data_IF_241395021485
#
_entry.id   IF_241395021485
#
_cell.length_a   1.000
_cell.length_b   1.000
_cell.length_c   1.000
_cell.angle_alpha   90.00
_cell.angle_beta   90.00
_cell.angle_gamma   90.00
#
_symmetry.space_group_name_H-M   'P 1'
#
loop_
_entity.id
_entity.type
_entity.pdbx_description
1 polymer ?
#
# COMPACT_ATOMS: atom_id res chain seq x y z
N UNK A 1 -5.60 7.29 26.66
CA UNK A 1 -6.69 6.62 26.37
C UNK A 1 -6.00 5.78 24.95
N UNK A 2 -5.78 4.69 25.30
CA UNK A 2 -5.49 3.16 24.22
C UNK A 2 -6.61 2.97 23.41
N UNK A 3 -6.79 3.63 22.21
CA UNK A 3 -7.33 2.49 21.40
C UNK A 3 -8.08 1.04 21.68
N UNK A 4 -9.21 0.99 21.30
CA UNK A 4 -9.57 -0.15 21.70
C UNK A 4 -8.80 -1.73 20.51
N UNK A 5 -8.20 -2.64 21.01
CA UNK A 5 -7.13 -3.45 20.02
C UNK A 5 -8.18 -4.21 19.24
N UNK A 6 -9.74 -3.64 18.84
CA UNK A 6 -10.52 -4.28 18.27
C UNK A 6 -10.42 -4.09 16.79
N UNK A 7 -10.02 -2.68 16.24
CA UNK A 7 -10.04 -1.76 15.29
C UNK A 7 -9.18 -2.61 13.94
N UNK A 8 -8.03 -3.39 13.92
CA UNK A 8 -6.99 -3.26 13.22
C UNK A 8 -7.08 -5.11 12.63
N UNK A 9 -7.80 -6.05 13.54
CA UNK A 9 -7.74 -7.56 13.40
C UNK A 9 -7.91 -7.81 11.71
N UNK A 10 -9.69 -7.38 11.39
CA UNK A 10 -10.72 -7.38 10.45
C UNK A 10 -10.25 -6.60 8.83
N UNK A 11 -8.77 -6.02 9.25
CA UNK A 11 -8.00 -4.69 8.31
C UNK A 11 -6.72 -5.42 8.06
N UNK A 12 -6.98 -6.58 6.59
CA UNK A 12 -5.92 -7.01 6.40
C UNK A 12 -6.66 -8.13 5.37
N UNK A 13 -5.17 -9.01 4.81
CA UNK A 13 -5.12 -9.89 3.86
C UNK A 13 -5.25 -11.37 4.48
N UNK A 14 -5.64 -12.03 4.39
CA UNK A 14 -5.83 -13.64 4.40
C UNK A 14 -4.71 -14.26 4.06
N UNK A 15 -4.41 -15.58 4.69
CA UNK A 15 -2.84 -16.75 3.94
C UNK A 15 -3.01 -17.00 2.71
N UNK A 16 -4.14 -16.51 1.72
CA UNK A 16 -4.07 -16.93 0.38
C UNK A 16 -4.42 -15.61 -0.28
N UNK A 17 -4.08 -14.87 -0.18
CA UNK A 17 -3.77 -13.33 -0.42
C UNK A 17 -4.89 -12.12 -1.25
N UNK A 18 -6.07 -12.87 0.11
CA UNK A 18 -7.14 -12.47 -0.08
C UNK A 18 -7.63 -11.27 0.67
N UNK A 19 -8.57 -10.31 -0.04
CA UNK A 19 -8.88 -9.41 1.60
C UNK A 19 -9.65 -9.41 2.77
N UNK A 20 -9.79 -9.71 3.92
CA UNK A 20 -10.88 -9.78 4.73
C UNK A 20 -11.79 -8.61 4.59
N UNK A 21 -12.02 -7.70 3.56
CA UNK A 21 -13.03 -7.04 3.72
C UNK A 21 -12.40 -6.05 2.16
N UNK A 22 -13.52 -6.67 1.46
CA UNK A 22 -13.66 -5.70 0.11
C UNK A 22 -14.46 -4.40 -0.10
N UNK A 23 -14.88 -3.69 0.96
CA UNK A 23 -15.06 -2.22 0.67
C UNK A 23 -13.80 -1.35 0.95
N UNK A 24 -13.71 -0.25 -0.01
CA UNK A 24 -12.83 0.34 0.23
C UNK A 24 -13.09 1.44 1.93
N UNK A 25 -11.88 1.53 2.47
CA UNK A 25 -11.64 2.31 4.00
C UNK A 25 -12.70 3.31 3.79
N UNK A 26 -13.31 3.96 5.02
CA UNK A 26 -13.89 4.74 5.21
C UNK A 26 -13.11 6.65 5.81
N UNK A 27 -13.48 7.52 5.44
CA UNK A 27 -12.39 8.54 5.39
C UNK A 27 -11.64 8.34 6.88
N UNK A 28 -12.60 8.31 8.14
CA UNK A 28 -12.36 8.14 9.50
C UNK A 28 -11.17 6.68 9.52
N UNK A 29 -11.12 5.85 8.53
CA UNK A 29 -10.61 4.71 8.94
C UNK A 29 -9.09 5.14 8.18
N UNK A 30 -9.10 5.90 7.13
CA UNK A 30 -8.58 6.88 6.62
C UNK A 30 -6.98 7.56 7.39
N UNK A 31 -7.60 8.12 8.23
CA UNK A 31 -7.18 9.52 9.43
C UNK A 31 -6.85 8.45 10.28
N UNK A 32 -7.48 7.08 10.76
CA UNK A 32 -6.89 6.64 12.14
C UNK A 32 -5.53 5.28 11.23
N UNK A 33 -5.15 5.36 9.88
CA UNK A 33 -4.21 4.99 9.15
C UNK A 33 -3.14 5.89 9.34
N UNK A 34 -3.14 7.67 8.79
CA UNK A 34 -2.56 8.35 8.84
C UNK A 34 -2.02 8.35 9.98
N UNK A 35 -2.40 8.30 11.17
CA UNK A 35 -2.07 8.64 12.79
C UNK A 35 -1.00 7.42 13.26
N UNK A 36 -1.14 6.61 12.47
CA UNK A 36 -0.14 5.20 12.96
C UNK A 36 0.84 5.54 12.48
N UNK A 37 1.44 6.51 11.02
CA UNK A 37 1.81 6.08 10.13
C UNK A 37 1.93 4.77 9.00
N UNK A 38 0.90 4.43 8.91
CA UNK A 38 0.67 3.00 8.21
C UNK A 38 -0.17 3.63 6.86
N UNK A 39 -0.14 4.73 6.61
CA UNK A 39 -0.86 5.08 5.11
C UNK A 39 0.30 6.77 5.34
N UNK A 40 0.23 7.33 3.63
CA UNK A 40 1.28 8.26 3.81
C UNK A 40 0.50 9.04 2.18
N UNK A 41 0.57 10.25 2.55
CA UNK A 41 -0.07 11.19 0.95
C UNK A 41 0.90 12.07 0.57
N UNK A 42 2.07 12.01 0.81
CA UNK A 42 3.36 12.76 0.69
C UNK A 42 4.54 11.69 0.25
N UNK A 43 5.56 11.90 -0.37
CA UNK A 43 6.58 11.22 -0.15
C UNK A 43 7.64 12.07 1.20
N UNK A 44 8.49 10.97 1.67
CA UNK A 44 9.33 11.17 2.77
C UNK A 44 9.84 13.07 2.64
N UNK A 45 10.26 13.37 1.48
CA UNK A 45 10.89 14.66 1.16
C UNK A 45 9.50 15.52 1.25
N UNK A 46 8.85 15.33 1.79
CA UNK A 46 7.54 16.25 1.83
C UNK A 46 6.57 16.31 0.32
N UNK A 47 7.20 15.70 -0.55
CA UNK A 47 6.44 15.89 -1.88
C UNK A 47 5.31 15.04 -2.00
N UNK A 48 5.10 15.28 -3.85
CA UNK A 48 4.00 14.85 -4.19
C UNK A 48 4.69 12.89 -4.16
N UNK A 49 3.78 11.75 -4.04
CA UNK A 49 3.68 10.81 -4.38
C UNK A 49 4.08 10.43 -5.67
N UNK A 50 5.37 9.79 -6.35
CA UNK A 50 5.74 9.52 -7.52
C UNK A 50 5.98 8.00 -7.54
N UNK A 51 5.96 7.50 -8.12
CA UNK A 51 6.54 6.15 -8.63
C UNK A 51 7.54 5.98 -10.09
N UNK A 52 8.32 5.34 -10.62
CA UNK A 52 9.14 5.78 -11.54
C UNK A 52 8.65 4.47 -12.73
N UNK A 53 8.89 5.08 -14.31
CA UNK A 53 8.11 4.10 -15.09
C UNK A 53 9.38 3.27 -15.44
N UNK A 54 8.83 2.18 -16.11
CA UNK A 54 9.64 0.85 -15.96
C UNK A 54 9.97 0.39 -14.77
N UNK A 55 9.56 0.91 -13.68
CA UNK A 55 9.80 0.01 -12.49
C UNK A 55 9.23 -1.23 -12.14
N UNK A 56 10.51 -2.59 -11.41
CA UNK A 56 10.24 -3.70 -11.78
C UNK A 56 9.85 -3.86 -9.82
N UNK A 57 9.08 -4.59 -9.77
CA UNK A 57 9.13 -5.48 -8.72
C UNK A 57 9.89 -5.27 -7.08
N UNK A 58 11.33 -5.35 -7.19
CA UNK A 58 12.14 -4.78 -6.01
C UNK A 58 12.58 -3.29 -6.04
N UNK A 59 12.02 -2.86 -7.21
CA UNK A 59 12.67 -1.06 -7.49
C UNK A 59 11.24 -0.60 -6.34
N UNK A 60 9.88 -1.10 -7.12
CA UNK A 60 8.44 -0.92 -6.39
C UNK A 60 8.85 -1.38 -4.47
N UNK A 61 9.09 -2.29 -4.41
CA UNK A 61 9.26 -2.94 -2.98
C UNK A 61 10.40 -1.60 -2.39
N UNK A 62 11.81 -1.52 -2.62
CA UNK A 62 12.47 -0.57 -2.33
C UNK A 62 11.83 0.97 -1.90
N UNK A 63 10.51 1.48 -2.75
CA UNK A 63 9.99 2.82 -2.47
C UNK A 63 8.91 2.26 -1.38
N UNK A 64 8.52 1.09 -1.30
CA UNK A 64 7.27 1.26 -0.14
C UNK A 64 8.26 1.08 1.21
N UNK A 65 9.11 0.78 1.41
CA UNK A 65 10.01 0.52 2.45
C UNK A 65 10.81 1.94 2.65
N UNK A 66 11.29 2.84 1.85
CA UNK A 66 11.79 3.68 2.15
C UNK A 66 10.17 4.81 2.32
N UNK A 67 9.24 4.47 2.53
CA UNK A 67 7.97 5.16 2.52
C UNK A 67 7.14 5.01 3.70
N UNK A 68 7.17 3.85 3.92
CA UNK A 68 6.83 3.15 5.60
C UNK A 68 8.01 2.40 5.94
N UNK A 69 9.05 2.89 6.19
CA UNK A 69 10.10 1.96 6.48
C UNK A 69 9.69 1.19 8.19
N UNK A 70 9.49 2.09 9.21
CA UNK A 70 9.05 1.57 10.52
C UNK A 70 8.14 0.12 10.21
N UNK A 71 6.63 0.01 9.66
CA UNK A 71 6.05 -1.04 9.00
C UNK A 71 6.60 -2.09 8.66
N UNK A 72 8.06 -1.94 7.30
CA UNK A 72 8.86 -2.71 7.16
C UNK A 72 9.61 -3.40 8.11
N UNK A 73 10.24 -2.37 8.96
CA UNK A 73 10.83 -3.15 9.66
C UNK A 73 10.54 -4.06 10.72
N UNK A 74 9.21 -3.83 10.73
CA UNK A 74 8.08 -4.84 11.24
C UNK A 74 8.09 -6.37 11.26
N UNK A 75 7.48 -5.94 9.72
CA UNK A 75 6.91 -6.96 8.94
C UNK A 75 8.44 -8.10 8.85
N UNK A 76 9.63 -7.67 8.47
CA UNK A 76 10.80 -8.05 8.61
C UNK A 76 11.07 -9.08 9.56
N UNK A 77 11.08 -8.46 10.63
CA UNK A 77 11.73 -8.95 11.93
C UNK A 77 10.38 -10.12 11.95
N UNK A 78 8.97 -9.57 11.91
CA UNK A 78 8.23 -10.85 12.27
C UNK A 78 8.08 -11.87 11.30
N UNK A 79 8.24 -11.85 10.18
CA UNK A 79 7.53 -12.61 8.78
C UNK A 79 9.06 -13.03 8.16
N UNK A 80 9.89 -12.65 8.66
CA UNK A 80 11.53 -13.06 7.98
C UNK A 80 11.43 -11.91 6.70
N UNK A 81 12.81 -11.69 6.01
CA UNK A 81 12.86 -10.82 5.05
C UNK A 81 12.88 -11.02 3.75
N UNK A 82 12.49 -12.21 3.51
CA UNK A 82 12.61 -12.90 2.54
C UNK A 82 11.23 -12.60 1.39
N UNK A 83 11.68 -12.36 0.60
CA UNK A 83 9.96 -12.14 -0.62
C UNK A 83 9.93 -10.01 -0.39
N UNK A 84 8.31 -10.74 -0.63
CA UNK A 84 7.85 -9.26 -0.85
C UNK A 84 6.37 -9.32 0.35
N UNK A 85 6.71 -7.93 1.16
CA UNK A 85 5.35 -7.96 2.32
C UNK A 85 4.32 -7.78 1.90
N UNK A 86 3.97 -7.46 0.97
CA UNK A 86 2.68 -6.86 -0.04
C UNK A 86 2.33 -7.06 -0.98
N UNK A 87 1.24 -6.30 -1.38
CA UNK A 87 0.29 -6.87 -2.41
C UNK A 87 -0.26 -6.01 -3.36
N UNK A 88 -0.56 -5.50 -4.70
CA UNK A 88 -1.26 -4.57 -5.02
C UNK A 88 -3.03 -5.29 -5.02
N UNK A 89 -3.30 -3.74 -4.62
CA UNK A 89 -4.84 -3.72 -4.45
C UNK A 89 -5.23 -2.70 -5.39
N UNK A 90 -6.43 -2.81 -6.06
CA UNK A 90 -7.19 -2.26 -6.90
C UNK A 90 -8.62 -2.17 -6.39
N UNK A 91 -9.12 -0.57 -6.60
CA UNK A 91 -10.47 -0.34 -6.19
C UNK A 91 -11.18 0.37 -7.51
N UNK A 92 -12.16 -0.42 -7.75
CA UNK A 92 -13.48 -0.09 -8.34
C UNK A 92 -14.78 -0.03 -8.21
N UNK A 93 -15.09 1.04 -8.06
CA UNK A 93 -16.47 1.76 -7.70
C UNK A 93 -15.75 1.67 -6.13
N UNK A 94 -16.69 1.03 -5.64
CA UNK A 94 -16.93 0.63 -4.05
C UNK A 94 -15.81 -0.38 -3.34
N UNK A 95 -15.63 -1.57 -4.60
CA UNK A 95 -15.27 -2.70 -4.43
C UNK A 95 -13.53 -2.18 -4.50
N UNK A 96 -13.06 -3.19 -3.55
CA UNK A 96 -11.37 -3.35 -3.61
C UNK A 96 -11.07 -4.98 -3.75
N UNK A 97 -9.94 -5.24 -4.75
CA UNK A 97 -9.89 -6.47 -4.93
C UNK A 97 -8.28 -6.55 -4.97
N UNK A 98 -7.67 -7.60 -4.38
CA UNK A 98 -6.14 -8.01 -4.54
C UNK A 98 -5.77 -8.43 -6.21
N UNK A 99 -4.63 -7.64 -6.85
CA UNK A 99 -4.31 -7.83 -8.24
C UNK A 99 -3.51 -9.35 -7.67
N UNK A 100 -3.80 -10.69 -8.50
CA UNK A 100 -3.07 -11.92 -8.23
C UNK A 100 -1.89 -11.70 -9.48
N UNK A 101 -0.57 -11.65 -9.44
CA UNK A 101 0.25 -11.44 -10.36
C UNK A 101 1.80 -12.26 -9.47
N UNK A 102 2.41 -12.88 -10.54
CA UNK A 102 3.76 -13.49 -10.06
C UNK A 102 4.82 -11.97 -9.90
N UNK A 103 4.61 -11.44 -11.22
CA UNK A 103 5.18 -9.81 -10.93
C UNK A 103 4.88 -9.01 -11.06
N UNK A 104 4.84 -7.84 -10.78
CA UNK A 104 3.94 -6.42 -10.83
C UNK A 104 5.57 -5.49 -11.43
N UNK A 105 4.74 -4.65 -12.15
CA UNK A 105 5.25 -3.65 -12.73
C UNK A 105 5.00 -2.12 -12.55
N UNK A 106 5.63 -1.12 -12.69
CA UNK A 106 4.84 0.10 -13.23
C UNK A 106 3.69 0.57 -13.42
N UNK A 107 3.15 -0.30 -14.93
CA UNK A 107 2.21 -0.12 -15.19
C UNK A 107 0.59 -1.16 -14.41
N UNK A 108 1.37 -1.99 -13.92
CA UNK A 108 0.43 -2.69 -12.86
C UNK A 108 0.19 -1.07 -11.22
N UNK A 109 0.89 -0.60 -11.22
CA UNK A 109 0.92 0.62 -9.85
C UNK A 109 -0.10 1.71 -10.94
N UNK A 110 0.13 1.77 -11.85
CA UNK A 110 -0.91 2.82 -12.92
C UNK A 110 -2.42 2.23 -13.24
N UNK A 111 -2.32 0.57 -12.85
CA UNK A 111 -3.93 0.43 -12.91
C UNK A 111 -4.71 0.29 -11.65
N UNK A 112 -3.62 0.12 -10.74
CA UNK A 112 -4.39 0.07 -9.09
C UNK A 112 -4.84 1.42 -8.72
N UNK A 113 -3.68 2.25 -8.92
CA UNK A 113 -4.16 4.12 -8.63
C UNK A 113 -5.49 4.03 -9.04
N UNK A 114 -6.05 3.81 -10.49
CA UNK A 114 -7.61 4.60 -10.42
C UNK A 114 -7.59 5.63 -11.30
N UNK A 115 -8.87 6.06 -11.78
CA UNK A 115 -8.76 7.33 -12.72
C UNK A 115 -8.51 8.76 -11.86
N UNK A 116 -8.43 8.65 -10.67
CA UNK A 116 -8.13 10.23 -10.20
C UNK A 116 -7.49 9.71 -8.68
N UNK A 117 -6.04 10.10 -8.50
CA UNK A 117 -5.18 10.29 -7.72
C UNK A 117 -5.09 11.67 -7.75
N UNK A 118 -5.37 12.48 -7.17
CA UNK A 118 -5.33 13.70 -7.17
C UNK A 118 -4.21 14.61 -7.04
N UNK A 119 -3.10 13.73 -6.88
CA UNK A 119 -1.71 14.52 -6.28
C UNK A 119 -0.53 13.17 -6.61
N UNK A 120 -0.55 12.25 -7.44
CA UNK A 120 -0.01 11.76 -7.95
C UNK A 120 0.71 12.09 -9.61
N UNK A 121 1.87 12.30 -9.59
CA UNK A 121 2.65 11.95 -11.05
C UNK A 121 3.05 10.63 -11.40
N UNK A 122 3.15 10.37 -12.52
CA UNK A 122 4.28 9.68 -13.07
C UNK A 122 5.63 10.43 -13.78
N UNK A 123 6.41 9.38 -12.93
CA UNK A 123 7.69 10.30 -13.61
C UNK A 123 8.41 9.37 -14.68
N UNK A 124 8.43 10.77 -15.63
CA UNK A 124 9.29 9.85 -16.98
C UNK A 124 10.74 9.99 -16.57
N UNK A 125 11.82 8.97 -16.91
CA UNK A 125 12.71 8.75 -16.69
C UNK A 125 13.64 9.43 -17.73
#
# INVERSE_FOLDING_TARGET
MCPSKKSLANKGIQAEGELRRTTALSGEEKEELLQYHLSRKKAPDGGELQFGNGWNMKEIDGWMRDLLPEMFGYLDVTYGSDGYHWVLVKKDRFTVFTMKRETFTSDDLAEAKGSAARGWRECAV
#
